data_IF_769580085573
#
_entry.id   IF_769580085573
#
_cell.length_a   1.000
_cell.length_b   1.000
_cell.length_c   1.000
_cell.angle_alpha   90.00
_cell.angle_beta   90.00
_cell.angle_gamma   90.00
#
_symmetry.space_group_name_H-M   'P 1'
#
loop_
_entity.id
_entity.type
_entity.pdbx_description
1 polymer ?
#
# COMPACT_ATOMS: atom_id res chain seq x y z
N UNK A 1 4.85 -6.16 5.35
CA UNK A 1 5.77 -6.39 3.94
C UNK A 1 7.26 -5.50 4.41
N UNK A 2 7.29 -4.38 4.21
CA UNK A 2 8.54 -3.79 4.06
C UNK A 2 9.54 -4.26 5.16
N UNK A 3 8.82 -5.22 6.44
CA UNK A 3 9.45 -5.31 7.77
C UNK A 3 10.70 -6.48 6.96
N UNK A 4 9.83 -7.53 6.35
CA UNK A 4 9.98 -8.87 5.83
C UNK A 4 11.47 -8.59 4.36
N UNK A 5 10.79 -7.38 3.38
CA UNK A 5 11.89 -6.74 2.38
C UNK A 5 12.78 -6.28 3.01
N UNK A 6 12.92 -5.42 3.88
CA UNK A 6 14.00 -4.87 4.68
C UNK A 6 14.99 -6.37 5.18
N UNK A 7 14.70 -7.35 5.74
CA UNK A 7 15.31 -8.39 6.68
C UNK A 7 15.99 -9.06 5.01
N UNK A 8 15.51 -8.73 3.89
CA UNK A 8 16.19 -9.56 2.99
C UNK A 8 17.09 -8.91 2.23
N UNK A 9 16.87 -6.89 1.96
CA UNK A 9 17.74 -6.48 2.16
C UNK A 9 18.95 -6.58 2.61
N UNK A 10 18.69 -6.20 3.67
CA UNK A 10 19.89 -6.40 4.73
C UNK A 10 20.61 -7.80 4.54
N UNK A 11 20.56 -8.72 4.56
CA UNK A 11 21.12 -10.39 4.47
C UNK A 11 21.51 -10.07 3.02
N UNK A 12 21.46 -9.06 1.79
CA UNK A 12 22.06 -9.12 0.64
C UNK A 12 22.85 -8.63 0.62
N UNK A 13 23.22 -7.26 1.89
CA UNK A 13 24.61 -6.27 2.05
C UNK A 13 23.86 -4.69 2.12
N UNK A 14 22.73 -4.49 1.89
CA UNK A 14 22.27 -3.65 1.72
C UNK A 14 22.08 -2.76 3.12
N UNK A 15 22.75 -1.39 3.20
CA UNK A 15 22.68 -0.71 4.25
C UNK A 15 21.31 -0.21 3.93
N UNK A 16 20.39 -0.87 4.58
CA UNK A 16 18.98 0.20 4.38
C UNK A 16 18.15 1.03 6.04
N UNK A 17 18.01 2.07 5.82
CA UNK A 17 17.02 2.80 6.68
C UNK A 17 15.42 3.03 6.77
N UNK A 18 14.94 2.80 7.80
CA UNK A 18 13.42 2.87 8.32
C UNK A 18 13.32 4.27 8.78
N UNK A 19 12.16 4.68 8.02
CA UNK A 19 11.57 6.18 8.17
C UNK A 19 9.78 6.01 8.67
N UNK A 20 9.65 6.80 9.65
CA UNK A 20 8.58 7.19 9.70
C UNK A 20 7.76 7.68 8.82
N UNK A 21 6.28 6.84 8.22
CA UNK A 21 5.49 7.58 6.85
C UNK A 21 4.41 7.48 7.61
N UNK A 22 3.06 8.52 6.89
CA UNK A 22 1.83 8.82 7.10
C UNK A 22 1.00 8.72 5.66
N UNK A 23 0.19 7.90 5.57
CA UNK A 23 -0.27 8.10 4.65
C UNK A 23 -1.53 8.73 4.34
N UNK A 24 -2.03 9.71 3.67
CA UNK A 24 -3.08 10.89 4.03
C UNK A 24 -4.17 9.81 2.52
N UNK A 25 -4.94 9.76 3.47
CA UNK A 25 -6.78 9.17 2.56
C UNK A 25 -7.44 10.05 2.25
N UNK A 26 -7.69 10.40 0.92
CA UNK A 26 -8.69 11.29 0.19
C UNK A 26 -9.27 11.89 1.13
N UNK A 27 -9.57 13.02 1.22
CA UNK A 27 -10.32 14.56 2.20
C UNK A 27 -9.53 14.45 3.64
N UNK A 28 -8.37 13.58 3.75
CA UNK A 28 -7.98 13.93 4.69
C UNK A 28 -6.48 14.88 5.05
N UNK A 29 -5.98 15.33 6.40
CA UNK A 29 -4.69 16.42 5.77
C UNK A 29 -3.28 15.43 5.82
N UNK A 30 -2.58 15.87 5.12
CA UNK A 30 -1.01 15.02 5.13
C UNK A 30 -0.41 14.66 6.83
N UNK A 31 0.42 14.05 6.82
CA UNK A 31 1.10 13.30 8.18
C UNK A 31 2.10 12.91 7.91
N UNK A 32 3.00 12.67 9.32
CA UNK A 32 3.74 11.55 9.49
C UNK A 32 3.28 10.90 10.78
N UNK A 33 3.04 9.37 11.13
CA UNK A 33 2.33 9.28 12.06
C UNK A 33 2.37 7.53 13.00
N UNK A 34 3.76 7.21 11.99
CA UNK A 34 4.12 6.27 12.30
C UNK A 34 3.04 4.77 11.62
N UNK A 35 2.61 4.82 10.79
CA UNK A 35 1.29 4.08 10.38
C UNK A 35 1.80 3.73 9.63
N UNK A 36 3.09 3.84 8.60
CA UNK A 36 3.81 3.21 7.77
C UNK A 36 4.83 3.00 7.87
N UNK A 37 5.75 2.19 7.14
CA UNK A 37 7.13 2.15 7.65
C UNK A 37 7.48 2.20 5.88
N UNK A 38 8.02 3.02 5.94
CA UNK A 38 8.83 3.94 4.91
C UNK A 38 10.49 3.28 4.64
N UNK A 39 10.75 2.65 3.94
CA UNK A 39 12.28 2.31 3.36
C UNK A 39 13.21 2.59 2.25
N UNK A 40 14.46 3.40 2.99
CA UNK A 40 15.75 3.55 1.90
C UNK A 40 16.72 2.98 2.01
N UNK A 41 17.47 3.00 0.93
CA UNK A 41 18.91 2.48 0.68
C UNK A 41 19.92 3.42 0.69
N UNK A 42 21.06 2.80 1.05
CA UNK A 42 21.82 4.06 0.30
C UNK A 42 22.92 2.70 -0.47
N UNK A 43 23.56 3.40 -1.74
CA UNK A 43 24.21 2.82 -2.78
C UNK A 43 25.13 3.96 -3.13
N UNK A 44 26.48 3.09 -3.06
CA UNK A 44 27.85 3.70 -3.74
C UNK A 44 27.39 4.82 -4.77
N UNK A 45 27.42 6.03 -5.29
CA UNK A 45 27.07 6.70 -6.44
C UNK A 45 27.84 6.96 -6.86
N UNK A 46 27.97 7.95 -7.95
CA UNK A 46 29.37 8.81 -8.58
C UNK A 46 29.84 9.57 -8.04
N UNK A 47 30.99 9.35 -8.02
CA UNK A 47 32.23 10.69 -7.38
C UNK A 47 32.55 10.87 -5.81
N UNK A 48 32.47 9.27 -5.17
CA UNK A 48 32.27 9.36 -3.93
C UNK A 48 31.20 9.80 -2.66
N UNK A 49 29.80 9.80 -3.80
CA UNK A 49 28.26 10.68 -3.10
C UNK A 49 27.69 9.23 -2.78
N UNK A 50 27.23 8.99 -1.05
CA UNK A 50 26.48 8.04 -1.37
C UNK A 50 24.92 8.48 -1.91
N UNK A 51 23.87 7.63 -2.44
CA UNK A 51 22.60 7.96 -3.43
C UNK A 51 22.00 7.15 -2.40
N UNK A 52 20.66 7.97 -1.95
CA UNK A 52 19.52 6.92 -1.50
C UNK A 52 17.91 6.93 -2.23
N UNK A 53 17.92 5.80 -2.30
CA UNK A 53 17.04 5.19 -3.07
C UNK A 53 15.73 4.91 -2.27
N UNK A 54 14.49 5.34 -1.99
CA UNK A 54 13.24 5.12 -1.58
C UNK A 54 12.96 3.55 -2.30
N UNK A 55 12.62 2.44 -1.75
CA UNK A 55 12.17 1.27 -1.74
C UNK A 55 11.20 1.08 -0.53
N UNK A 56 10.02 0.11 -1.52
CA UNK A 56 8.89 0.25 -0.92
C UNK A 56 7.61 -1.34 -1.28
N UNK A 57 7.26 -1.56 -0.77
CA UNK A 57 6.57 -2.89 -1.03
C UNK A 57 5.19 -2.95 -0.15
N UNK A 58 5.08 -2.29 0.81
CA UNK A 58 4.25 -1.96 1.59
C UNK A 58 3.16 -1.17 1.89
N UNK A 59 2.91 -0.56 0.77
CA UNK A 59 1.30 0.38 0.45
C UNK A 59 0.55 0.16 -0.43
N UNK A 60 0.82 -1.18 -0.93
CA UNK A 60 0.00 -1.43 -2.09
C UNK A 60 -0.26 -0.39 -3.20
N UNK A 61 0.49 0.87 -3.53
CA UNK A 61 0.34 1.80 -4.50
C UNK A 61 1.07 2.40 -4.87
N UNK A 62 2.35 1.85 -4.22
CA UNK A 62 4.23 1.96 -4.52
C UNK A 62 4.77 2.26 -5.97
N UNK A 63 5.52 2.87 -6.50
CA UNK A 63 6.50 2.55 -7.53
C UNK A 63 6.84 1.07 -8.08
N UNK A 64 6.24 0.79 -9.30
CA UNK A 64 6.84 -0.72 -9.50
C UNK A 64 8.80 -0.46 -9.04
N UNK A 65 9.25 0.75 -9.51
CA UNK A 65 11.14 0.40 -9.51
C UNK A 65 10.79 1.24 -8.31
N UNK A 66 11.94 1.26 -7.33
CA UNK A 66 12.83 2.04 -6.59
C UNK A 66 13.14 3.40 -7.44
N UNK A 67 12.54 4.30 -6.65
CA UNK A 67 13.21 5.57 -6.62
C UNK A 67 14.38 6.29 -6.63
N UNK A 68 14.92 7.22 -6.75
CA UNK A 68 16.29 8.08 -6.24
C UNK A 68 15.26 8.72 -5.38
N UNK A 69 15.61 9.21 -4.50
CA UNK A 69 15.58 10.28 -3.28
C UNK A 69 15.92 11.63 -4.27
N UNK A 70 15.19 12.01 -5.36
CA UNK A 70 15.76 13.45 -5.96
C UNK A 70 14.49 14.01 -6.25
N UNK A 71 13.78 15.38 -5.72
CA UNK A 71 12.88 15.64 -5.91
C UNK A 71 12.58 15.69 -7.40
N UNK A 72 11.07 15.40 -7.85
CA UNK A 72 10.98 15.12 -9.53
C UNK A 72 9.45 14.21 -9.52
N UNK A 73 9.40 14.02 -10.75
CA UNK A 73 8.41 13.21 -11.42
C UNK A 73 8.71 11.59 -12.16
N UNK A 74 8.28 10.33 -11.75
CA UNK A 74 8.58 9.20 -11.76
C UNK A 74 7.28 8.44 -12.15
N UNK A 75 7.68 7.78 -12.92
CA UNK A 75 6.84 6.25 -13.92
C UNK A 75 6.80 6.89 -15.13
N UNK A 76 5.25 6.22 -15.54
CA UNK A 76 4.92 6.53 -16.50
C UNK A 76 3.26 6.41 -16.78
N UNK A 77 2.47 7.10 -17.46
CA UNK A 77 0.67 7.05 -17.29
C UNK A 77 0.63 5.66 -17.55
N UNK A 78 -0.46 4.99 -16.84
CA UNK A 78 -1.01 5.61 -15.56
C UNK A 78 -0.54 5.98 -14.19
N UNK A 79 0.48 5.62 -14.11
CA UNK A 79 1.05 5.57 -12.83
C UNK A 79 2.39 6.38 -13.03
N UNK A 80 1.95 7.61 -12.67
CA UNK A 80 3.22 8.54 -12.40
C UNK A 80 2.91 9.22 -10.61
N UNK A 81 4.59 9.00 -10.48
CA UNK A 81 4.50 9.86 -8.82
C UNK A 81 5.65 11.02 -8.89
N UNK A 82 5.18 12.16 -8.53
CA UNK A 82 5.61 13.03 -7.70
C UNK A 82 6.43 13.25 -6.38
N UNK A 83 7.56 13.03 -6.61
CA UNK A 83 8.51 13.26 -5.54
C UNK A 83 8.72 14.94 -5.13
N UNK A 84 8.02 15.21 -3.77
CA UNK A 84 8.24 16.90 -3.56
C UNK A 84 8.53 16.65 -1.89
N UNK A 85 9.26 17.64 -1.56
CA UNK A 85 9.69 18.23 0.20
C UNK A 85 8.44 18.16 0.56
N UNK A 86 8.25 17.17 1.78
CA UNK A 86 6.85 17.47 2.90
C UNK A 86 6.80 18.50 3.60
N UNK A 87 5.47 18.92 3.05
CA UNK A 87 4.60 19.75 4.10
C UNK A 87 4.63 20.01 5.13
N UNK A 88 4.46 19.15 5.86
CA UNK A 88 4.69 18.56 7.36
C UNK A 88 5.58 17.95 8.14
N UNK A 89 6.88 17.94 7.52
CA UNK A 89 7.80 17.39 7.96
C UNK A 89 9.41 17.73 7.67
N UNK A 90 9.85 18.88 7.85
CA UNK A 90 11.30 19.46 7.84
C UNK A 90 11.92 18.81 7.13
N UNK A 91 12.98 18.88 6.03
CA UNK A 91 13.42 17.89 5.30
C UNK A 91 13.04 16.61 4.99
N UNK A 92 11.73 16.09 5.21
CA UNK A 92 11.55 15.13 4.76
C UNK A 92 10.61 15.27 3.47
N UNK A 93 10.04 14.44 2.70
CA UNK A 93 9.79 13.97 1.29
C UNK A 93 7.96 13.45 1.51
N UNK A 94 7.25 13.55 0.37
CA UNK A 94 6.52 13.83 0.45
C UNK A 94 6.33 12.67 -1.36
N UNK A 95 5.63 11.41 -1.27
CA UNK A 95 5.60 11.03 -2.68
C UNK A 95 3.46 10.98 -2.99
N UNK A 96 3.46 11.83 -3.62
CA UNK A 96 2.15 11.99 -4.55
C UNK A 96 2.00 10.66 -5.59
N UNK A 97 0.46 10.94 -5.35
CA UNK A 97 0.14 9.46 -6.43
C UNK A 97 -0.49 10.62 -7.53
N UNK A 98 -1.05 10.08 -8.82
CA UNK A 98 -1.43 10.27 -9.83
C UNK A 98 -2.97 10.30 -9.14
N UNK A 99 -3.99 11.12 -9.98
CA UNK A 99 -5.49 11.42 -9.17
C UNK A 99 -6.50 9.97 -8.84
N UNK A 100 -6.11 9.11 -9.56
CA UNK A 100 -6.86 7.83 -9.29
C UNK A 100 -5.81 7.09 -8.41
N UNK A 101 -5.01 7.25 -7.72
CA UNK A 101 -3.73 6.69 -7.07
C UNK A 101 -4.75 6.21 -5.49
N UNK A 102 -4.17 5.18 -4.92
CA UNK A 102 -4.96 4.43 -3.69
C UNK A 102 -4.91 5.76 -2.52
N UNK A 103 -4.59 6.42 -2.34
CA UNK A 103 -4.17 7.94 -1.43
C UNK A 103 -3.87 9.18 -1.86
N UNK A 104 -4.30 10.19 -1.62
CA UNK A 104 -3.72 11.78 -1.97
C UNK A 104 -1.79 11.63 -2.32
N UNK A 105 -1.11 11.49 -1.37
CA UNK A 105 -0.01 10.83 -1.09
C UNK A 105 0.74 9.86 0.23
N UNK A 106 2.11 10.17 0.34
CA UNK A 106 2.83 9.64 1.67
C UNK A 106 3.68 10.66 2.34
N UNK A 107 3.68 11.35 3.34
CA UNK A 107 5.25 11.96 3.62
C UNK A 107 5.94 10.59 4.40
N UNK A 108 7.01 11.30 4.62
CA UNK A 108 8.33 10.46 5.16
C UNK A 108 9.14 11.75 6.27
N UNK A 109 9.04 11.27 7.54
CA UNK A 109 10.42 11.97 8.32
C UNK A 109 11.45 11.94 7.85
N UNK A 110 12.60 12.87 7.42
CA UNK A 110 14.29 12.88 7.37
C UNK A 110 15.06 12.18 8.10
N UNK A 111 14.65 11.34 9.21
CA UNK A 111 15.33 10.80 10.18
C UNK A 111 14.83 9.31 9.92
N UNK A 112 15.82 8.93 10.28
CA UNK A 112 15.27 6.81 10.07
C UNK A 112 15.56 6.40 11.95
N UNK A 113 15.18 5.39 11.82
CA UNK A 113 14.62 4.61 13.26
C UNK A 113 15.36 3.02 13.15
N UNK A 114 16.36 3.13 14.15
CA UNK A 114 16.58 1.64 14.56
C UNK A 114 16.21 0.59 14.87
N UNK A 115 14.80 0.60 15.60
CA UNK A 115 14.48 0.22 15.91
C UNK A 115 12.22 0.23 15.67
N UNK A 116 11.73 -1.12 16.05
CA UNK A 116 10.62 -1.21 15.37
C UNK A 116 9.43 -0.69 16.42
N UNK A 117 9.72 -1.05 17.51
CA UNK A 117 8.80 -0.21 18.86
C UNK A 117 8.08 0.73 18.14
N UNK A 118 8.40 2.17 17.28
CA UNK A 118 7.89 3.06 16.59
C UNK A 118 6.76 2.98 16.33
N UNK A 119 6.52 1.82 15.32
CA UNK A 119 5.44 1.21 14.58
C UNK A 119 4.92 0.27 15.53
N UNK A 120 4.84 -0.36 16.21
CA UNK A 120 4.27 -0.96 16.88
C UNK A 120 2.40 -0.78 17.46
N UNK A 121 2.65 0.85 18.16
CA UNK A 121 1.53 1.37 18.74
C UNK A 121 0.29 0.91 17.51
N UNK A 122 1.05 1.39 16.64
CA UNK A 122 0.28 1.70 14.97
C UNK A 122 -0.07 0.47 14.64
N UNK A 123 0.70 -0.35 14.43
CA UNK A 123 0.39 -1.68 14.06
C UNK A 123 -1.04 -2.41 14.95
N UNK A 124 -0.84 -2.46 16.24
CA UNK A 124 -1.56 -3.12 17.16
C UNK A 124 -2.86 -2.48 17.09
N UNK A 125 -3.39 -0.85 17.15
CA UNK A 125 -4.17 -0.18 16.50
C UNK A 125 -5.24 -0.91 14.88
N UNK A 126 -3.97 -0.41 14.13
CA UNK A 126 -4.85 -1.15 12.46
C UNK A 126 -4.95 -2.46 12.60
N UNK A 127 -4.58 -3.35 12.84
CA UNK A 127 -4.21 -4.87 12.59
C UNK A 127 -5.59 -5.40 13.64
N UNK A 128 -5.30 -5.02 15.06
CA UNK A 128 -6.91 -5.32 16.03
C UNK A 128 -7.80 -4.69 16.84
N UNK A 129 -7.49 -3.45 16.73
CA UNK A 129 -8.94 -2.92 16.89
C UNK A 129 -10.10 -2.57 16.51
N UNK A 130 -11.34 -3.08 17.12
CA UNK A 130 -12.52 -2.90 16.01
C UNK A 130 -12.60 -1.07 15.53
N UNK A 131 -12.26 -0.30 16.25
CA UNK A 131 -12.26 1.07 16.00
C UNK A 131 -10.99 1.22 14.65
N UNK A 132 -10.55 0.15 14.23
CA UNK A 132 -9.36 0.49 13.03
C UNK A 132 -10.04 0.43 11.52
N UNK A 133 -9.87 1.44 10.58
CA UNK A 133 -10.90 1.58 9.60
C UNK A 133 -10.20 0.31 8.53
N UNK A 134 -9.64 -0.82 9.11
CA UNK A 134 -9.05 -2.32 8.17
C UNK A 134 -10.15 -2.95 9.04
N UNK A 135 -11.08 -2.99 10.11
CA UNK A 135 -11.22 -4.03 10.76
C UNK A 135 -12.34 -4.92 10.20
N UNK A 136 -13.21 -4.48 9.45
CA UNK A 136 -14.72 -4.76 8.91
C UNK A 136 -14.20 -4.60 6.95
N UNK A 137 -12.70 -4.14 6.74
CA UNK A 137 -12.74 -4.56 5.17
C UNK A 137 -11.62 -5.47 4.55
N UNK A 138 -12.51 -6.02 3.85
CA UNK A 138 -12.14 -6.71 2.78
C UNK A 138 -11.30 -6.45 1.68
N UNK A 139 -9.75 -6.25 2.06
CA UNK A 139 -8.59 -5.63 0.89
C UNK A 139 -8.08 -6.31 0.39
N UNK A 140 -7.68 -6.50 -0.73
CA UNK A 140 -6.60 -6.86 -1.41
C UNK A 140 -5.91 -5.93 -2.52
N UNK A 141 -4.75 -5.92 -2.18
CA UNK A 141 -4.08 -4.63 -3.36
C UNK A 141 -2.63 -5.45 -3.77
N UNK A 142 -2.89 -5.50 -5.39
CA UNK A 142 -1.49 -5.80 -6.15
C UNK A 142 -1.53 -5.25 -7.66
N UNK A 143 0.17 -5.06 -8.02
CA UNK A 143 0.28 -4.08 -8.66
C UNK A 143 1.77 -4.61 -9.45
N UNK A 144 1.56 -4.56 -10.52
CA UNK A 144 2.55 -5.03 -11.67
C UNK A 144 2.58 -3.17 -12.45
N UNK A 145 4.06 -3.81 -13.56
CA UNK A 145 4.74 -2.87 -14.08
C UNK A 145 3.18 -1.79 -15.15
N UNK A 146 2.60 -2.40 -15.42
CA UNK A 146 1.39 -2.11 -16.74
C UNK A 146 -0.39 -2.05 -16.23
N UNK A 147 -0.43 -2.61 -15.09
CA UNK A 147 -1.68 -2.52 -14.09
C UNK A 147 -1.78 -2.23 -12.81
N UNK A 148 -2.52 -2.01 -11.84
CA UNK A 148 -2.98 -2.58 -10.10
C UNK A 148 -4.41 -2.92 -10.15
N UNK A 149 -4.60 -3.85 -9.38
CA UNK A 149 -6.08 -5.02 -9.26
C UNK A 149 -6.05 -3.94 -7.76
N UNK A 150 -7.59 -3.65 -7.38
CA UNK A 150 -8.17 -3.33 -5.66
C UNK A 150 -9.19 -4.49 -5.73
N UNK A 151 -9.28 -5.28 -4.80
CA UNK A 151 -9.98 -6.03 -4.75
C UNK A 151 -10.63 -5.50 -3.01
N UNK A 152 -11.98 -4.49 -3.17
CA UNK A 152 -12.80 -4.06 -2.07
C UNK A 152 -13.54 -4.45 -1.35
N UNK A 153 -13.96 -5.75 -0.94
CA UNK A 153 -15.16 -6.18 -0.18
C UNK A 153 -15.88 -7.21 -1.70
N UNK A 154 -16.65 -7.17 -2.62
CA UNK A 154 -17.54 -7.56 -3.69
C UNK A 154 -16.61 -6.94 -4.81
N UNK A 155 -15.91 -5.86 -4.42
CA UNK A 155 -15.85 -4.82 -6.15
C UNK A 155 -14.08 -5.01 -6.24
N UNK A 156 -13.90 -5.07 -7.68
CA UNK A 156 -12.70 -5.38 -8.50
C UNK A 156 -12.73 -4.37 -9.02
N UNK A 157 -11.83 -3.66 -8.52
CA UNK A 157 -11.01 -2.16 -9.68
C UNK A 157 -9.87 -2.54 -10.35
N UNK A 158 -9.68 -2.67 -11.89
CA UNK A 158 -8.68 -2.53 -12.30
C UNK A 158 -8.26 -1.42 -12.89
N UNK A 159 -7.38 -0.84 -12.96
CA UNK A 159 -6.46 0.16 -13.71
C UNK A 159 -4.95 0.10 -14.51
N UNK A 160 -5.08 0.10 -15.65
CA UNK A 160 -3.99 0.00 -16.47
C UNK A 160 -4.29 1.67 -17.97
N UNK A 161 -3.36 1.43 -18.99
CA UNK A 161 -3.46 2.08 -19.78
C UNK A 161 -4.52 2.64 -20.59
N UNK A 162 -6.00 1.24 -20.47
CA UNK A 162 -6.75 1.90 -21.24
C UNK A 162 -8.37 2.43 -20.23
N UNK A 163 -7.75 2.66 -18.59
CA UNK A 163 -8.26 3.60 -17.82
C UNK A 163 -8.65 2.45 -16.50
N UNK A 164 -9.50 2.79 -16.00
CA UNK A 164 -10.43 2.52 -15.52
C UNK A 164 -11.76 1.41 -15.21
N UNK A 165 -11.44 0.05 -14.83
CA UNK A 165 -12.60 -0.85 -15.21
C UNK A 165 -13.06 -1.33 -13.35
N UNK A 166 -14.35 -1.57 -13.16
CA UNK A 166 -14.79 -2.20 -12.27
C UNK A 166 -15.84 -3.34 -12.47
N UNK A 167 -15.83 -3.91 -11.58
CA UNK A 167 -16.33 -5.41 -11.71
C UNK A 167 -16.93 -5.96 -10.06
N UNK A 168 -17.89 -6.05 -10.15
CA UNK A 168 -18.76 -6.46 -9.02
C UNK A 168 -18.73 -8.58 -8.56
N UNK A 169 -18.30 -8.70 -7.78
CA UNK A 169 -18.11 -10.19 -7.70
C UNK A 169 -19.01 -10.65 -6.72
N UNK A 170 -19.88 -11.66 -7.47
CA UNK A 170 -21.05 -12.07 -7.19
C UNK A 170 -21.20 -13.42 -6.04
N UNK A 171 -20.41 -14.35 -6.69
CA UNK A 171 -20.64 -15.55 -6.22
C UNK A 171 -19.18 -15.96 -5.72
N UNK A 172 -19.24 -17.07 -4.36
CA UNK A 172 -17.82 -17.58 -3.79
C UNK A 172 -16.99 -17.83 -4.47
N UNK A 173 -17.39 -19.14 -5.95
CA UNK A 173 -16.53 -19.52 -7.01
C UNK A 173 -16.05 -18.47 -7.87
N UNK A 174 -16.36 -16.85 -8.25
CA UNK A 174 -15.74 -15.52 -9.11
C UNK A 174 -14.66 -15.27 -8.06
N UNK A 175 -15.00 -15.21 -6.67
CA UNK A 175 -14.16 -14.41 -5.08
C UNK A 175 -13.01 -15.25 -5.20
N UNK A 176 -12.87 -16.99 -5.47
CA UNK A 176 -11.90 -17.52 -4.89
C UNK A 176 -10.81 -17.52 -6.12
N UNK A 177 -11.96 -18.02 -6.98
CA UNK A 177 -10.85 -17.47 -8.80
C UNK A 177 -10.47 -15.84 -8.51
N UNK A 178 -10.96 -14.88 -8.35
CA UNK A 178 -10.28 -13.47 -8.51
C UNK A 178 -9.08 -13.51 -7.37
N UNK A 179 -9.26 -14.04 -6.21
CA UNK A 179 -8.07 -14.36 -5.23
C UNK A 179 -6.81 -14.94 -6.02
N UNK A 180 -7.44 -16.42 -6.21
CA UNK A 180 -6.29 -17.29 -7.02
C UNK A 180 -5.81 -16.21 -8.29
N UNK A 181 -5.98 -16.14 -8.76
CA UNK A 181 -5.58 -16.24 -10.30
C UNK A 181 -5.03 -14.68 -10.74
N UNK A 182 -6.07 -13.55 -9.89
CA UNK A 182 -4.98 -12.57 -9.87
C UNK A 182 -4.25 -12.03 -8.43
N UNK A 183 -4.68 -12.24 -7.29
CA UNK A 183 -3.85 -12.40 -6.34
C UNK A 183 -2.74 -12.86 -5.71
N UNK A 184 -3.01 -13.99 -6.40
CA UNK A 184 -2.25 -15.20 -6.33
C UNK A 184 -2.25 -15.95 -4.04
N UNK A 185 -3.56 -15.30 -4.13
CA UNK A 185 -3.41 -15.66 -3.00
C UNK A 185 -5.05 -16.80 -2.40
N UNK A 186 -5.14 -17.86 -2.95
CA UNK A 186 -6.61 -18.70 -2.50
C UNK A 186 -6.54 -19.17 -1.10
N UNK A 187 -6.06 -18.90 -0.43
CA UNK A 187 -6.32 -18.74 1.24
C UNK A 187 -6.04 -20.08 1.71
N UNK A 188 -4.74 -20.70 0.99
CA UNK A 188 -4.90 -22.25 1.01
C UNK A 188 -4.99 -22.66 2.24
N UNK A 189 -4.24 -21.99 3.80
CA UNK A 189 -4.62 -21.95 5.09
C UNK A 189 -5.62 -21.93 6.10
N UNK A 190 -6.75 -21.44 5.17
CA UNK A 190 -8.06 -21.87 5.92
C UNK A 190 -8.94 -23.24 4.81
N UNK A 191 -9.36 -23.55 5.64
CA UNK A 191 -10.63 -25.22 5.15
C UNK A 191 -11.38 -24.54 4.59
N UNK A 192 -12.38 -24.97 3.50
CA UNK A 192 -13.45 -24.63 3.14
C UNK A 192 -14.42 -23.86 3.53
N UNK A 193 -15.06 -24.51 4.49
CA UNK A 193 -16.03 -23.63 5.54
C UNK A 193 -15.58 -22.22 5.79
N UNK A 194 -14.74 -22.28 6.72
CA UNK A 194 -13.69 -20.59 6.60
C UNK A 194 -13.90 -19.86 5.40
N UNK A 195 -13.22 -20.19 4.25
CA UNK A 195 -13.26 -19.43 3.28
C UNK A 195 -15.00 -19.20 2.97
N UNK A 196 -15.98 -19.95 2.97
CA UNK A 196 -17.07 -19.87 3.05
C UNK A 196 -17.80 -18.45 3.79
N UNK A 197 -17.35 -18.98 4.95
CA UNK A 197 -17.27 -17.56 6.30
C UNK A 197 -17.11 -16.35 6.27
N UNK A 198 -16.02 -16.71 5.43
CA UNK A 198 -15.09 -15.12 4.82
C UNK A 198 -16.35 -14.94 3.97
N UNK A 199 -16.52 -15.12 2.82
CA UNK A 199 -17.17 -15.24 2.06
C UNK A 199 -18.77 -14.06 2.58
N UNK A 200 -19.12 -14.82 3.31
CA UNK A 200 -20.78 -14.65 3.57
C UNK A 200 -20.62 -13.70 4.70
N UNK A 201 -19.58 -13.02 5.08
CA UNK A 201 -19.37 -11.56 5.89
C UNK A 201 -18.96 -10.47 5.28
N UNK A 202 -18.20 -10.66 3.77
CA UNK A 202 -17.93 -10.02 2.78
C UNK A 202 -19.17 -9.43 2.01
N UNK A 203 -20.47 -10.70 1.40
CA UNK A 203 -20.86 -9.98 1.47
C UNK A 203 -21.98 -9.15 1.26
N UNK A 204 -22.63 -9.86 2.88
CA UNK A 204 -23.14 -9.04 3.66
C UNK A 204 -22.52 -7.80 3.96
N UNK A 205 -21.88 -7.18 4.01
CA UNK A 205 -21.28 -5.78 4.25
C UNK A 205 -21.49 -5.52 2.76
N UNK A 206 -20.85 -5.39 1.99
CA UNK A 206 -21.42 -5.38 0.58
C UNK A 206 -22.88 -4.84 -0.03
N UNK A 207 -23.37 -5.44 0.75
CA UNK A 207 -25.07 -5.46 0.43
C UNK A 207 -25.36 -4.14 1.77
N UNK A 208 -25.03 -4.27 2.35
CA UNK A 208 -25.07 -2.89 3.40
C UNK A 208 -24.65 -1.95 3.07
N UNK A 209 -23.21 -1.91 2.26
CA UNK A 209 -22.56 -0.53 1.90
C UNK A 209 -23.59 -0.22 0.44
N UNK A 210 -24.36 -1.55 -0.08
CA UNK A 210 -25.26 -0.70 -1.36
C UNK A 210 -26.01 -0.34 -0.87
N UNK A 211 -26.85 -0.41 -0.26
CA UNK A 211 -28.16 -0.25 0.64
C UNK A 211 -27.39 1.95 1.15
N UNK A 212 -26.53 1.52 1.95
CA UNK A 212 -26.31 2.97 2.48
C UNK A 212 -25.80 4.02 1.20
N UNK A 213 -25.60 3.81 -0.11
CA UNK A 213 -25.07 4.49 -1.67
C UNK A 213 -26.40 4.95 -2.59
N UNK A 214 -27.67 3.99 -1.96
CA UNK A 214 -28.92 4.47 -2.65
C UNK A 214 -29.70 5.39 -2.04
N UNK A 215 -29.73 5.58 -0.48
CA UNK A 215 -30.24 6.62 0.20
C UNK A 215 -29.67 7.58 0.44
#
# INVERSE_FOLDING_TARGET
MNGAFSVLLHSLGYTVRWHRAGVQPHGEQPRVNSFHLGLSVLLPGSENQEEQWIVDVGLGGMPFQPLPLRYGTYGQAPFTYNLIPSSVAAEGWRLEYEPNGPSLGVDYAPDWVGQLDEFIPKHEFYSQSIQSPWHNNFLLRQRNAQRSHELRGCMLRIHDAKGIRKMEIRTFNEWISTLTDIFHEPLIRYSKMEREEMWKQVQTAHEEWKKAQQG
#
